data_IF_835772521334
#
_entry.id   IF_835772521334
#
_cell.length_a   1.000
_cell.length_b   1.000
_cell.length_c   1.000
_cell.angle_alpha   90.00
_cell.angle_beta   90.00
_cell.angle_gamma   90.00
#
_symmetry.space_group_name_H-M   'P 1'
#
loop_
_entity.id
_entity.type
_entity.pdbx_description
1 polymer ?
#
# COMPACT_ATOMS: atom_id res chain seq x y z
N UNK A 1 18.52 -41.16 1.00
CA UNK A 1 18.69 -39.86 1.81
C UNK A 1 17.40 -38.80 1.35
N UNK A 2 16.69 -38.71 1.93
CA UNK A 2 15.16 -37.92 2.29
C UNK A 2 15.97 -36.57 2.03
N UNK A 3 16.00 -35.73 0.38
CA UNK A 3 16.40 -34.19 0.61
C UNK A 3 15.60 -33.50 1.01
N UNK A 4 15.46 -33.21 1.54
CA UNK A 4 14.61 -32.06 3.00
C UNK A 4 14.65 -30.72 2.38
N UNK A 5 14.22 -30.49 0.97
CA UNK A 5 14.09 -29.28 -0.20
C UNK A 5 13.30 -28.32 -0.09
N UNK A 6 12.32 -28.68 0.75
CA UNK A 6 11.62 -27.73 1.52
C UNK A 6 12.14 -26.75 2.39
N UNK A 7 12.92 -26.18 1.49
CA UNK A 7 13.72 -25.04 2.69
C UNK A 7 12.82 -23.96 2.74
N UNK A 8 11.79 -23.94 3.77
CA UNK A 8 11.76 -22.18 4.21
C UNK A 8 11.12 -21.28 3.13
N UNK A 9 10.07 -21.30 2.38
CA UNK A 9 9.54 -20.14 1.46
C UNK A 9 9.78 -18.80 2.94
N UNK A 10 10.67 -18.23 2.47
CA UNK A 10 10.29 -16.73 3.64
C UNK A 10 9.01 -16.04 3.34
N UNK A 11 8.36 -15.70 4.20
CA UNK A 11 7.30 -15.56 4.55
C UNK A 11 6.53 -13.79 4.10
N UNK A 12 5.94 -13.34 3.34
CA UNK A 12 5.64 -12.21 3.27
C UNK A 12 5.68 -11.38 4.77
N UNK A 13 5.95 -10.04 4.29
CA UNK A 13 5.64 -8.96 5.54
C UNK A 13 4.42 -9.35 5.83
N UNK A 14 4.32 -8.97 7.74
CA UNK A 14 3.27 -9.08 8.21
C UNK A 14 2.29 -7.92 8.16
N UNK A 15 2.61 -6.98 7.21
CA UNK A 15 1.94 -5.88 6.72
C UNK A 15 1.10 -6.46 5.14
N UNK A 16 1.98 -6.94 4.47
CA UNK A 16 1.26 -7.86 3.51
C UNK A 16 0.42 -9.32 3.63
N UNK A 17 0.93 -9.87 4.92
CA UNK A 17 -0.05 -10.43 5.05
C UNK A 17 -1.85 -10.87 5.65
N UNK A 18 -1.55 -9.19 6.59
CA UNK A 18 -2.28 -8.63 6.96
C UNK A 18 -3.52 -8.12 5.91
N UNK A 19 -3.30 -7.88 4.70
CA UNK A 19 -3.69 -7.54 3.27
C UNK A 19 -4.32 -8.97 3.02
N UNK A 20 -3.89 -10.28 3.15
CA UNK A 20 -4.04 -11.57 2.10
C UNK A 20 -4.59 -11.95 3.19
N UNK A 21 -4.83 -12.03 4.62
CA UNK A 21 -5.37 -12.63 5.44
C UNK A 21 -6.70 -12.81 5.77
N UNK A 22 -7.63 -11.17 5.55
CA UNK A 22 -8.57 -10.74 5.19
C UNK A 22 -9.72 -11.16 4.41
N UNK A 23 -9.39 -12.50 3.43
CA UNK A 23 -9.79 -13.25 2.80
C UNK A 23 -11.43 -14.18 3.20
N UNK A 24 -11.16 -13.91 4.73
CA UNK A 24 -12.23 -14.51 5.63
C UNK A 24 -13.16 -13.99 6.01
N UNK A 25 -13.13 -12.74 6.39
CA UNK A 25 -14.64 -11.55 7.12
C UNK A 25 -15.60 -11.47 5.97
N UNK A 26 -16.29 -12.31 5.59
CA UNK A 26 -18.04 -11.76 5.56
C UNK A 26 -18.94 -11.36 6.89
N UNK A 27 -18.65 -10.17 6.08
CA UNK A 27 -19.17 -9.36 7.04
C UNK A 27 -19.70 -7.63 6.24
N UNK A 28 -21.32 -8.00 5.74
CA UNK A 28 -21.44 -6.57 5.45
C UNK A 28 -20.61 -4.96 6.09
N UNK A 29 -19.96 -4.51 5.38
CA UNK A 29 -19.75 -3.01 5.63
C UNK A 29 -20.72 -1.63 5.00
N UNK A 30 -21.79 -1.69 5.61
CA UNK A 30 -22.57 -0.52 4.89
C UNK A 30 -21.40 0.30 5.22
N UNK A 31 -21.28 1.29 4.26
CA UNK A 31 -21.30 2.44 3.64
C UNK A 31 -22.18 2.82 2.96
N UNK A 32 -23.28 3.72 3.65
CA UNK A 32 -24.66 4.15 2.76
C UNK A 32 -23.91 4.26 1.44
N UNK A 33 -25.32 4.07 0.26
CA UNK A 33 -24.68 3.97 -1.57
C UNK A 33 -23.95 3.47 -2.08
N UNK A 34 -24.13 1.95 -2.33
CA UNK A 34 -23.88 1.18 -3.29
C UNK A 34 -25.13 0.86 -4.04
N UNK A 35 -25.88 0.95 -4.79
CA UNK A 35 -26.83 0.33 -5.22
C UNK A 35 -26.80 0.20 -6.34
N UNK A 36 -26.36 -0.36 -7.53
CA UNK A 36 -25.79 -0.52 -8.90
C UNK A 36 -25.53 -1.64 -8.99
N UNK A 37 -26.65 -2.21 -10.06
CA UNK A 37 -27.32 -3.54 -10.00
C UNK A 37 -26.72 -4.59 -11.19
N UNK A 38 -25.50 -5.31 -10.89
CA UNK A 38 -24.52 -6.06 -11.68
C UNK A 38 -23.63 -7.15 -10.90
N UNK A 39 -23.74 -8.48 -11.07
CA UNK A 39 -23.11 -9.73 -10.55
C UNK A 39 -21.77 -9.48 -10.07
N UNK A 40 -21.02 -8.96 -9.05
CA UNK A 40 -19.77 -8.98 -8.77
C UNK A 40 -19.64 -9.29 -7.19
N UNK A 41 -19.77 -10.73 -6.83
CA UNK A 41 -19.71 -11.18 -5.75
C UNK A 41 -18.49 -11.29 -5.06
N UNK A 42 -16.99 -10.96 -5.48
CA UNK A 42 -15.90 -11.16 -5.62
C UNK A 42 -15.07 -9.92 -5.78
N UNK A 43 -15.40 -9.02 -5.29
CA UNK A 43 -14.25 -7.67 -4.85
C UNK A 43 -14.11 -7.93 -3.27
N UNK A 44 -13.01 -7.57 -2.83
CA UNK A 44 -12.96 -7.30 -1.49
C UNK A 44 -12.35 -6.02 -1.07
N UNK A 45 -12.85 -5.56 -0.11
CA UNK A 45 -13.15 -4.06 -0.37
C UNK A 45 -11.54 -3.66 0.85
N UNK A 46 -9.97 -3.41 0.44
CA UNK A 46 -9.36 -3.31 1.07
C UNK A 46 -9.65 -1.27 1.29
N UNK A 47 -9.62 -1.28 2.80
CA UNK A 47 -9.85 0.27 3.22
C UNK A 47 -8.57 0.64 3.15
N UNK A 48 -7.82 0.65 2.18
CA UNK A 48 -6.26 1.62 2.29
C UNK A 48 -6.44 2.95 2.61
N UNK A 49 -5.94 3.30 3.40
CA UNK A 49 -6.17 5.11 3.12
C UNK A 49 -5.06 5.11 2.95
N UNK A 50 -5.39 6.34 1.81
CA UNK A 50 -4.06 6.76 0.73
C UNK A 50 -3.82 8.41 1.04
N UNK A 51 -3.70 9.02 2.20
CA UNK A 51 -3.50 10.37 2.38
C UNK A 51 -2.54 11.58 1.79
N UNK A 52 -2.13 11.98 1.46
CA UNK A 52 -1.38 12.84 0.74
C UNK A 52 -1.06 13.77 1.64
N UNK A 53 -0.52 13.69 2.76
CA UNK A 53 -0.45 14.70 4.10
C UNK A 53 0.17 16.00 3.35
N UNK A 54 0.61 16.49 2.26
CA UNK A 54 1.13 17.66 1.50
C UNK A 54 -0.18 18.19 1.21
N UNK A 55 -1.23 17.52 0.66
CA UNK A 55 -2.14 18.18 -0.19
C UNK A 55 -3.28 18.50 1.28
N UNK A 56 -2.95 17.70 1.96
CA UNK A 56 -4.18 18.23 3.15
C UNK A 56 -3.49 19.82 4.14
N UNK A 57 -4.18 20.85 3.58
CA UNK A 57 -4.16 22.42 4.16
C UNK A 57 -3.99 22.83 5.63
N UNK A 58 -5.07 21.30 6.43
CA UNK A 58 -5.09 21.71 7.73
C UNK A 58 -4.23 21.22 8.55
N UNK A 59 -3.14 20.28 7.96
CA UNK A 59 -2.11 18.88 8.83
C UNK A 59 -1.92 19.92 10.02
N UNK A 60 -2.07 18.69 11.58
CA UNK A 60 -2.00 19.14 12.38
C UNK A 60 -0.48 18.50 12.82
N UNK A 61 0.57 18.89 13.20
CA UNK A 61 1.97 18.23 13.37
C UNK A 61 2.14 18.09 14.70
N UNK A 62 0.99 17.65 15.68
CA UNK A 62 1.58 17.41 17.48
C UNK A 62 1.38 15.49 17.01
N UNK A 63 2.21 15.03 17.90
CA UNK A 63 2.47 13.90 17.53
C UNK A 63 1.48 13.22 18.68
N UNK A 64 0.97 13.14 19.67
CA UNK A 64 -0.07 13.02 20.06
C UNK A 64 -1.82 13.19 19.90
N UNK A 65 -1.70 14.54 19.31
CA UNK A 65 -3.06 14.59 18.69
C UNK A 65 -3.36 15.42 17.84
N UNK A 66 -2.40 15.36 16.75
CA UNK A 66 -2.34 16.06 15.21
C UNK A 66 -2.91 14.49 14.68
N UNK A 67 -2.94 15.39 13.26
CA UNK A 67 -4.15 14.79 12.30
C UNK A 67 -3.55 12.75 11.65
N UNK A 68 -1.96 13.24 12.25
CA UNK A 68 -1.39 11.27 12.09
C UNK A 68 -1.82 10.65 13.08
N UNK A 69 -1.94 11.05 14.52
CA UNK A 69 -2.27 10.17 15.79
C UNK A 69 -3.63 10.58 15.59
N UNK A 70 -4.83 11.04 15.09
CA UNK A 70 -5.53 10.67 14.66
C UNK A 70 -6.42 9.90 13.67
N UNK A 71 -5.66 10.06 12.49
CA UNK A 71 -5.65 8.71 11.56
C UNK A 71 -5.01 7.34 12.07
N UNK A 72 -4.23 7.04 12.61
CA UNK A 72 -3.77 5.91 13.55
C UNK A 72 -5.03 5.33 14.19
N UNK A 73 -5.50 6.06 15.41
CA UNK A 73 -6.77 5.81 16.17
C UNK A 73 -7.72 5.01 15.22
N UNK A 74 -8.04 5.90 13.97
CA UNK A 74 -9.36 5.84 12.99
C UNK A 74 -8.98 4.43 12.28
N UNK A 75 -7.64 4.64 11.85
CA UNK A 75 -7.42 2.95 11.73
C UNK A 75 -7.22 1.70 12.29
N UNK A 76 -7.17 1.92 13.37
CA UNK A 76 -6.92 0.78 14.66
C UNK A 76 -8.47 0.52 14.85
N UNK A 77 -9.32 1.12 15.23
CA UNK A 77 -10.52 0.92 15.23
C UNK A 77 -11.52 0.69 14.36
N UNK A 78 -11.19 0.55 12.88
CA UNK A 78 -11.60 0.49 11.53
C UNK A 78 -10.94 -0.65 11.36
N UNK A 79 -9.45 -1.44 11.76
CA UNK A 79 -8.45 -2.05 11.15
C UNK A 79 -8.30 -2.13 9.45
N UNK A 80 -7.91 -1.15 9.49
CA UNK A 80 -7.11 -0.42 8.48
C UNK A 80 -5.71 -0.46 7.91
N UNK A 81 -5.35 -0.45 7.01
CA UNK A 81 -4.04 -0.32 6.40
C UNK A 81 -3.79 1.48 6.09
N UNK A 82 -2.63 2.30 6.47
CA UNK A 82 -2.38 3.57 5.55
C UNK A 82 -1.57 3.63 4.69
N UNK A 83 -1.39 3.55 3.18
CA UNK A 83 -0.50 4.02 2.44
C UNK A 83 -0.19 5.67 2.11
N UNK A 84 0.93 5.77 2.93
CA UNK A 84 1.50 7.25 2.46
C UNK A 84 2.36 6.96 1.20
N UNK A 85 1.60 7.63 0.36
CA UNK A 85 2.18 7.97 -1.30
C UNK A 85 3.21 8.78 -1.32
N UNK A 86 4.41 8.87 -0.50
CA UNK A 86 5.19 9.86 -0.53
C UNK A 86 5.97 10.03 -1.59
N UNK A 87 6.58 8.53 -2.03
CA UNK A 87 7.33 8.52 -3.27
C UNK A 87 8.40 8.91 -3.41
N UNK A 88 9.28 8.40 -1.78
CA UNK A 88 10.76 8.64 -1.28
C UNK A 88 11.49 8.68 -2.77
N UNK A 89 12.42 9.18 -2.82
CA UNK A 89 13.54 9.45 -3.90
C UNK A 89 14.93 10.27 -3.48
N UNK A 90 15.33 10.68 -2.17
CA UNK A 90 16.39 11.24 -1.71
C UNK A 90 17.64 9.83 -1.35
N UNK A 91 18.59 10.46 -0.97
CA UNK A 91 19.86 9.66 -0.32
C UNK A 91 19.71 9.38 1.46
N UNK A 92 19.82 7.93 1.75
CA UNK A 92 19.66 7.18 2.89
C UNK A 92 19.44 8.10 3.99
N UNK A 93 20.39 9.15 4.55
CA UNK A 93 20.56 10.02 5.89
C UNK A 93 19.41 11.03 5.63
N UNK A 94 19.13 11.72 4.27
CA UNK A 94 18.00 12.33 3.99
C UNK A 94 16.34 11.57 4.06
N UNK A 95 15.90 10.66 3.90
CA UNK A 95 14.91 9.86 3.93
C UNK A 95 14.47 9.73 5.42
N UNK A 96 15.51 9.16 5.78
CA UNK A 96 15.55 8.81 7.55
C UNK A 96 14.90 9.82 8.16
N UNK A 97 15.07 11.37 7.90
CA UNK A 97 14.99 12.78 8.43
C UNK A 97 13.14 13.27 7.85
N UNK A 98 13.06 12.67 6.62
CA UNK A 98 12.16 12.56 6.03
C UNK A 98 10.51 12.14 6.34
N UNK A 99 11.07 10.76 6.95
CA UNK A 99 10.18 9.58 7.48
C UNK A 99 10.29 9.52 8.78
N UNK A 100 10.87 10.12 9.49
CA UNK A 100 10.92 10.05 10.85
C UNK A 100 10.90 11.47 11.61
N UNK A 101 11.07 12.44 10.64
CA UNK A 101 11.20 14.08 11.74
C UNK A 101 9.69 14.69 10.98
N UNK A 102 9.90 15.89 10.94
CA UNK A 102 9.13 17.16 10.35
C UNK A 102 7.65 16.98 11.06
N UNK A 103 7.02 18.04 10.63
CA UNK A 103 5.60 17.81 10.79
C UNK A 103 4.59 16.64 10.44
N UNK A 104 5.17 15.60 9.71
CA UNK A 104 4.53 14.47 9.01
C UNK A 104 4.95 13.59 10.03
N UNK A 105 6.10 13.08 10.12
CA UNK A 105 6.31 12.14 11.01
C UNK A 105 6.10 10.56 10.53
N UNK A 106 5.85 10.22 9.38
CA UNK A 106 5.34 9.25 8.74
C UNK A 106 5.08 8.14 9.01
N UNK A 107 6.46 7.51 9.61
CA UNK A 107 6.91 6.41 10.63
C UNK A 107 5.77 5.88 11.61
N UNK A 108 5.03 7.31 12.30
CA UNK A 108 4.06 7.13 13.44
C UNK A 108 3.01 6.70 13.08
N UNK A 109 2.53 6.61 11.75
CA UNK A 109 1.21 6.36 11.10
C UNK A 109 0.75 5.62 9.93
N UNK A 110 2.09 5.70 9.32
CA UNK A 110 1.86 5.18 7.48
C UNK A 110 2.07 3.87 8.15
N UNK A 111 1.34 2.52 7.36
CA UNK A 111 1.70 0.96 8.09
C UNK A 111 2.70 1.60 6.26
N UNK A 112 2.25 1.32 5.77
CA UNK A 112 2.78 1.48 4.02
C UNK A 112 3.38 2.77 3.51
N UNK A 113 4.40 2.71 3.11
CA UNK A 113 4.94 3.36 2.50
C UNK A 113 5.52 3.67 0.96
N UNK A 114 5.62 3.70 0.09
CA UNK A 114 6.17 3.58 -1.21
C UNK A 114 8.06 4.52 -1.82
N UNK A 115 8.68 4.09 -2.67
CA UNK A 115 10.12 4.74 -2.71
C UNK A 115 10.90 4.29 -3.74
N UNK A 116 11.15 5.35 -4.81
CA UNK A 116 12.10 4.92 -5.64
C UNK A 116 13.07 4.69 -4.97
N UNK A 117 14.16 3.16 -5.93
CA UNK A 117 15.46 3.21 -5.72
C UNK A 117 16.40 3.60 -6.96
N UNK A 118 15.76 4.95 -7.25
CA UNK A 118 16.83 5.74 -8.30
C UNK A 118 18.43 6.16 -7.66
N UNK A 119 18.24 6.76 -6.12
CA UNK A 119 19.18 6.92 -5.40
C UNK A 119 20.15 6.00 -5.14
N UNK A 120 19.99 4.68 -5.36
CA UNK A 120 20.55 3.48 -5.00
C UNK A 120 19.74 2.25 -3.82
N UNK A 121 19.99 1.36 -3.75
CA UNK A 121 19.64 0.58 -2.58
C UNK A 121 19.52 0.64 -1.50
N UNK A 122 20.56 1.77 -0.90
CA UNK A 122 21.08 2.69 0.32
C UNK A 122 19.33 3.21 0.81
N UNK A 123 18.34 3.78 -0.07
CA UNK A 123 17.49 4.03 -0.04
C UNK A 123 16.65 3.18 0.92
N UNK A 124 16.59 1.97 0.90
CA UNK A 124 15.63 1.21 1.48
C UNK A 124 16.34 0.49 2.93
N UNK A 125 17.50 0.37 3.16
CA UNK A 125 18.28 0.02 4.45
C UNK A 125 18.20 1.14 5.09
N UNK A 126 17.66 2.33 4.57
CA UNK A 126 17.61 3.84 5.59
C UNK A 126 16.05 3.88 6.11
N UNK A 127 15.06 3.60 4.77
CA UNK A 127 13.81 3.83 5.53
C UNK A 127 13.86 2.32 6.68
N UNK A 128 14.11 1.05 6.36
CA UNK A 128 13.95 0.33 7.34
C UNK A 128 14.61 0.38 8.61
N UNK A 129 15.44 0.92 8.72
CA UNK A 129 16.48 1.18 9.63
C UNK A 129 15.50 2.39 10.77
N UNK A 130 15.00 2.97 9.97
CA UNK A 130 13.91 4.03 10.50
C UNK A 130 12.64 3.52 11.17
N UNK A 131 12.03 2.62 10.44
CA UNK A 131 10.96 1.67 10.64
C UNK A 131 11.62 0.85 12.20
N UNK A 132 12.47 0.10 12.19
CA UNK A 132 12.57 -0.92 13.02
C UNK A 132 13.10 0.06 14.31
N UNK A 133 13.52 0.89 14.74
CA UNK A 133 13.60 2.28 15.27
C UNK A 133 12.79 2.36 15.87
N UNK A 134 11.63 3.23 15.21
CA UNK A 134 10.52 3.82 16.09
C UNK A 134 9.66 2.57 16.45
N UNK A 135 9.79 1.12 15.76
CA UNK A 135 9.38 0.27 16.09
C UNK A 135 9.56 -0.24 17.80
N UNK A 136 11.25 -0.55 17.66
CA UNK A 136 11.80 -0.94 19.12
C UNK A 136 12.00 0.04 20.19
N UNK A 137 11.08 1.50 19.59
CA UNK A 137 11.34 2.51 20.97
C UNK A 137 9.69 2.41 21.67
N UNK A 138 9.30 1.35 21.09
CA UNK A 138 7.91 1.16 22.04
C UNK A 138 6.60 1.32 21.07
N UNK A 139 7.19 1.62 19.64
CA UNK A 139 5.88 2.36 18.50
C UNK A 139 4.48 2.67 19.21
N UNK A 140 3.98 2.27 18.62
CA UNK A 140 2.14 2.41 18.83
C UNK A 140 1.84 2.22 20.60
N UNK A 141 2.20 2.22 21.39
CA UNK A 141 1.89 2.01 22.83
C UNK A 141 0.65 3.62 23.16
N UNK A 142 0.79 4.61 21.91
CA UNK A 142 -0.47 5.72 21.99
C UNK A 142 -1.64 5.17 21.25
N UNK A 143 -1.61 4.36 21.31
CA UNK A 143 -3.24 3.22 20.60
C UNK A 143 -3.81 2.58 21.44
N UNK A 144 -2.79 1.67 22.19
CA UNK A 144 -3.20 0.45 23.10
C UNK A 144 -4.31 0.68 23.87
N UNK A 145 -5.48 2.12 24.25
CA UNK A 145 -6.36 2.28 25.25
C UNK A 145 -7.81 2.36 24.21
N UNK A 146 -7.81 2.13 22.78
CA UNK A 146 -8.86 1.85 22.07
C UNK A 146 -9.53 0.26 22.40
N UNK A 147 -10.41 0.19 23.51
CA UNK A 147 -11.30 -1.01 23.49
C UNK A 147 -11.72 -1.48 22.33
N UNK A 148 -11.70 -2.65 21.17
CA UNK A 148 -12.28 -2.77 19.82
C UNK A 148 -13.79 -2.93 20.53
N UNK A 149 -14.75 -2.01 19.74
CA UNK A 149 -16.24 -2.35 19.55
C UNK A 149 -16.50 -4.30 19.72
N UNK A 150 -17.35 -5.11 20.35
CA UNK A 150 -17.56 -6.06 20.78
C UNK A 150 -18.18 -7.47 19.21
N UNK A 151 -18.23 -6.16 18.71
CA UNK A 151 -19.10 -7.01 17.11
C UNK A 151 -17.51 -7.14 16.29
N UNK A 152 -16.57 -6.78 16.49
CA UNK A 152 -15.11 -6.37 16.21
C UNK A 152 -13.95 -7.41 16.47
N UNK A 153 -14.25 -8.08 17.51
CA UNK A 153 -13.45 -8.92 18.53
C UNK A 153 -12.46 -9.97 17.31
N UNK A 154 -13.72 -10.15 16.59
CA UNK A 154 -13.10 -11.58 15.29
C UNK A 154 -12.12 -11.09 14.11
N UNK A 155 -11.87 -9.60 14.25
CA UNK A 155 -11.10 -8.86 13.69
C UNK A 155 -9.55 -8.43 14.09
N UNK A 156 -8.66 -9.34 13.34
CA UNK A 156 -7.42 -8.56 13.79
C UNK A 156 -6.83 -7.48 13.84
N UNK A 157 -6.64 -7.58 14.74
CA UNK A 157 -5.19 -5.92 14.39
C UNK A 157 -4.32 -5.61 13.60
N UNK A 158 -4.56 -4.15 13.01
CA UNK A 158 -3.36 -3.58 11.99
C UNK A 158 -2.09 -4.35 13.11
N UNK A 159 -1.13 -4.48 12.19
CA UNK A 159 0.04 -4.88 12.98
C UNK A 159 0.80 -3.36 12.62
N UNK A 160 1.74 -3.38 14.00
CA UNK A 160 2.64 -2.06 14.19
C UNK A 160 3.98 -2.15 13.31
N UNK A 161 4.22 -3.07 12.14
CA UNK A 161 4.85 -2.91 11.05
C UNK A 161 4.79 -2.17 10.78
N UNK A 162 5.66 -1.83 10.07
CA UNK A 162 6.04 -0.71 8.74
C UNK A 162 6.60 -1.75 7.21
N UNK A 163 6.14 -1.37 6.35
CA UNK A 163 6.33 -2.26 4.93
C UNK A 163 6.31 -0.62 3.71
N UNK A 164 7.33 -1.16 2.83
CA UNK A 164 7.67 -0.47 1.81
C UNK A 164 7.25 -1.03 0.47
N UNK A 165 6.74 -0.32 -0.80
CA UNK A 165 6.67 -0.84 -2.04
C UNK A 165 7.49 -0.16 -2.78
N UNK A 166 8.27 -1.00 -3.64
CA UNK A 166 9.34 -0.08 -4.66
C UNK A 166 8.41 0.38 -5.60
N UNK A 167 8.54 1.32 -6.23
CA UNK A 167 7.93 2.30 -7.45
C UNK A 167 9.02 1.68 -8.73
N UNK A 168 8.19 0.53 -9.23
CA UNK A 168 8.75 -0.18 -10.51
C UNK A 168 8.68 -0.14 -11.61
N UNK A 169 7.10 0.64 -11.85
CA UNK A 169 6.57 0.94 -13.19
C UNK A 169 5.87 1.95 -12.70
N UNK A 170 5.15 3.29 -13.64
CA UNK A 170 4.51 4.45 -13.88
C UNK A 170 3.32 4.39 -14.47
N UNK A 171 2.35 4.70 -14.11
CA UNK A 171 1.40 4.60 -15.43
C UNK A 171 0.73 5.76 -15.97
N UNK A 172 1.98 7.01 -15.64
CA UNK A 172 2.25 8.31 -16.88
C UNK A 172 2.96 7.96 -17.73
N UNK A 173 2.85 8.82 -18.72
CA UNK A 173 3.09 9.01 -20.76
C UNK A 173 4.60 9.64 -20.30
N UNK A 174 5.51 8.91 -20.93
CA UNK A 174 6.72 9.49 -20.73
C UNK A 174 7.71 9.35 -19.89
N UNK A 175 7.32 8.41 -18.90
CA UNK A 175 8.08 8.09 -17.98
C UNK A 175 9.39 7.30 -17.86
N UNK A 176 10.60 7.89 -17.27
CA UNK A 176 11.94 7.31 -17.22
C UNK A 176 12.06 6.06 -16.51
N UNK A 177 11.02 5.15 -16.11
CA UNK A 177 10.87 4.02 -15.73
C UNK A 177 10.80 2.71 -16.48
N UNK A 178 11.66 2.65 -17.02
CA UNK A 178 12.38 1.64 -18.25
C UNK A 178 12.45 0.12 -17.61
N UNK A 179 12.10 -0.87 -18.66
CA UNK A 179 12.15 -2.50 -18.39
C UNK A 179 13.58 -2.58 -17.62
N UNK A 180 14.88 -1.67 -17.85
CA UNK A 180 16.06 -1.63 -17.75
C UNK A 180 16.17 -1.38 -16.15
N UNK A 181 15.17 -0.55 -15.78
CA UNK A 181 14.94 0.31 -14.45
C UNK A 181 14.86 -0.69 -13.68
N UNK A 182 13.49 -1.41 -13.84
CA UNK A 182 12.01 -2.36 -13.56
C UNK A 182 13.42 -3.52 -12.98
N UNK A 183 13.94 -3.98 -13.68
CA UNK A 183 14.89 -5.07 -13.53
C UNK A 183 15.75 -4.92 -12.49
N UNK A 184 15.98 -3.58 -12.12
CA UNK A 184 16.84 -3.42 -10.64
C UNK A 184 16.34 -3.30 -10.05
N UNK A 185 15.13 -3.35 -9.68
CA UNK A 185 13.94 -2.78 -8.57
C UNK A 185 13.94 -4.46 -8.18
N UNK A 186 13.38 -5.28 -8.91
CA UNK A 186 13.58 -6.94 -8.32
C UNK A 186 13.89 -7.53 -7.56
N UNK A 187 15.99 -7.21 -7.59
CA UNK A 187 16.47 -7.87 -6.48
C UNK A 187 16.79 -7.28 -5.26
N UNK A 188 16.76 -5.70 -5.61
CA UNK A 188 16.02 -4.97 -4.52
C UNK A 188 15.46 -5.37 -2.92
N UNK A 189 14.08 -5.65 -3.82
CA UNK A 189 12.94 -6.45 -3.20
C UNK A 189 13.09 -7.54 -2.41
N UNK A 190 14.10 -8.38 -3.12
CA UNK A 190 14.65 -9.76 -2.07
C UNK A 190 15.32 -9.48 -1.36
N UNK A 191 16.10 -8.55 -1.61
CA UNK A 191 16.84 -8.27 -0.52
C UNK A 191 16.52 -7.84 0.82
N UNK A 192 15.63 -7.25 0.53
CA UNK A 192 14.59 -6.37 1.41
C UNK A 192 13.12 -7.23 2.07
N UNK A 193 13.16 -8.33 1.86
CA UNK A 193 12.06 -9.45 1.62
C UNK A 193 11.48 -9.12 3.30
N UNK A 194 12.06 -8.60 4.01
CA UNK A 194 11.35 -8.33 5.89
C UNK A 194 10.59 -7.26 5.95
N UNK A 195 10.73 -6.16 4.50
CA UNK A 195 10.57 -4.71 4.89
C UNK A 195 10.03 -4.21 3.19
N UNK A 196 10.39 -4.44 2.06
CA UNK A 196 9.56 -4.35 0.91
C UNK A 196 8.60 -5.54 0.56
N UNK A 197 7.50 -5.22 1.32
CA UNK A 197 6.00 -6.03 0.54
C UNK A 197 5.91 -6.35 -1.07
N UNK A 198 5.98 -5.45 -1.69
CA UNK A 198 5.74 -5.59 -3.08
C UNK A 198 6.30 -4.12 -3.73
N UNK A 199 5.54 -4.07 -5.10
CA UNK A 199 6.01 -3.17 -6.19
C UNK A 199 4.77 -2.43 -6.07
N UNK A 200 4.73 -1.32 -6.54
CA UNK A 200 3.76 -0.44 -7.39
C UNK A 200 4.46 -0.39 -8.97
N UNK A 201 3.66 -1.27 -9.63
CA UNK A 201 4.01 -1.65 -11.36
C UNK A 201 2.45 -1.86 -11.98
N UNK A 202 2.52 -2.06 -13.10
CA UNK A 202 1.63 -2.16 -14.56
C UNK A 202 1.45 -3.78 -14.63
N UNK A 203 2.64 -4.66 -14.14
CA UNK A 203 2.57 -5.91 -14.17
C UNK A 203 2.91 -6.57 -13.19
N UNK A 204 2.56 -8.14 -13.04
CA UNK A 204 3.71 -9.31 -12.16
C UNK A 204 4.99 -9.42 -12.22
N UNK A 205 5.34 -8.73 -10.85
CA UNK A 205 6.79 -8.39 -10.76
C UNK A 205 7.75 -9.72 -10.37
N UNK A 206 7.15 -11.23 -9.72
CA UNK A 206 7.43 -11.85 -9.52
C UNK A 206 8.10 -12.81 -10.63
N UNK A 207 9.00 -13.22 -10.39
CA UNK A 207 9.90 -14.17 -11.24
C UNK A 207 10.75 -15.17 -10.77
N UNK A 208 10.56 -15.34 -9.88
CA UNK A 208 11.14 -16.77 -9.40
C UNK A 208 10.35 -17.47 -8.14
N UNK A 209 10.09 -18.51 -7.53
CA UNK A 209 9.24 -19.11 -7.01
C UNK A 209 8.95 -18.75 -5.66
N UNK A 210 10.08 -18.65 -5.29
CA UNK A 210 9.83 -18.11 -4.03
C UNK A 210 9.86 -16.60 -3.82
N UNK A 211 9.22 -16.19 -5.07
CA UNK A 211 8.49 -14.64 -4.97
C UNK A 211 7.17 -14.63 -4.73
N UNK A 212 7.00 -13.38 -3.56
CA UNK A 212 5.63 -13.07 -2.85
C UNK A 212 5.41 -11.94 -2.75
N UNK A 213 5.61 -11.06 -3.56
CA UNK A 213 5.87 -9.47 -3.45
C UNK A 213 3.93 -9.48 -4.19
N UNK A 214 3.24 -8.21 -3.55
CA UNK A 214 2.52 -7.89 -4.16
C UNK A 214 2.42 -6.52 -5.14
N UNK A 215 1.58 -6.45 -6.03
CA UNK A 215 1.64 -5.29 -6.81
C UNK A 215 0.57 -4.53 -6.85
N UNK A 216 0.85 -3.36 -6.99
CA UNK A 216 -0.25 -2.41 -6.47
C UNK A 216 -0.16 -1.52 -7.82
N UNK A 217 -1.05 -1.21 -8.11
CA UNK A 217 -1.38 -1.08 -9.69
C UNK A 217 -2.27 0.89 -9.86
N UNK A 218 -1.14 2.02 -9.70
CA UNK A 218 -1.81 3.10 -10.31
C UNK A 218 -2.73 3.73 -11.46
N UNK A 219 -3.67 4.20 -11.96
CA UNK A 219 -3.97 4.80 -13.31
C UNK A 219 -4.83 3.59 -13.17
N UNK A 220 -6.01 3.53 -12.38
CA UNK A 220 -7.21 2.60 -12.41
C UNK A 220 -8.39 3.37 -12.48
N UNK A 221 -9.15 3.75 -13.45
CA UNK A 221 -10.65 3.97 -12.80
C UNK A 221 -11.52 3.53 -13.15
N UNK A 222 -13.10 3.84 -12.87
CA UNK A 222 -14.12 3.47 -13.32
C UNK A 222 -14.88 3.95 -14.41
N UNK A 223 -15.84 3.35 -15.13
CA UNK A 223 -16.56 3.73 -16.16
C UNK A 223 -17.61 4.85 -15.12
N UNK A 224 -18.01 6.06 -15.75
CA UNK A 224 -19.03 6.93 -15.22
C UNK A 224 -19.78 6.15 -14.79
N UNK A 225 -20.61 4.61 -15.21
CA UNK A 225 -21.64 4.43 -14.58
C UNK A 225 -21.08 3.48 -13.27
N UNK A 226 -20.29 2.92 -13.16
CA UNK A 226 -19.70 2.38 -12.16
C UNK A 226 -18.90 3.57 -11.04
N UNK A 227 -18.22 4.48 -10.94
CA UNK A 227 -18.06 5.86 -10.58
C UNK A 227 -19.00 6.12 -9.73
N UNK A 228 -18.86 6.14 -8.15
CA UNK A 228 -19.71 7.13 -7.16
C UNK A 228 -19.68 8.55 -7.34
N UNK A 229 -18.51 9.16 -7.75
CA UNK A 229 -18.25 10.81 -8.28
C UNK A 229 -18.84 11.04 -9.24
N UNK A 230 -19.08 9.64 -10.25
CA UNK A 230 -19.27 10.14 -11.96
C UNK A 230 -18.20 10.60 -12.39
N UNK A 231 -16.54 10.24 -11.96
CA UNK A 231 -15.60 10.83 -12.49
C UNK A 231 -15.62 10.95 -13.98
N UNK A 232 -15.15 11.71 -14.75
CA UNK A 232 -15.05 12.61 -15.90
C UNK A 232 -13.43 11.64 -16.36
N UNK A 233 -13.01 11.22 -15.68
CA UNK A 233 -12.03 9.88 -16.18
C UNK A 233 -12.00 8.75 -16.50
N UNK A 234 -12.01 8.19 -17.96
CA UNK A 234 -12.87 7.01 -17.87
C UNK A 234 -11.25 6.15 -18.58
N UNK A 235 -11.46 4.68 -18.25
CA UNK A 235 -10.39 3.96 -18.60
C UNK A 235 -9.87 3.82 -20.42
N UNK A 236 -8.76 3.57 -20.63
CA UNK A 236 -7.88 3.95 -21.60
C UNK A 236 -8.47 5.70 -22.75
N UNK A 237 -8.46 6.55 -21.50
CA UNK A 237 -8.04 8.07 -21.42
C UNK A 237 -6.59 8.47 -20.86
N UNK A 238 -6.38 9.30 -21.53
CA UNK A 238 -5.08 10.29 -21.21
C UNK A 238 -5.16 11.43 -20.69
N UNK A 239 -5.30 11.69 -19.03
CA UNK A 239 -5.70 13.21 -18.80
C UNK A 239 -4.44 14.27 -19.20
N UNK A 240 -4.87 15.58 -18.94
CA UNK A 240 -3.97 16.59 -20.13
C UNK A 240 -2.68 16.69 -18.92
N UNK A 241 -2.43 15.86 -17.90
CA UNK A 241 -1.19 16.02 -16.90
C UNK A 241 -0.14 14.78 -17.43
N UNK A 242 -1.14 13.77 -18.45
CA UNK A 242 -0.15 12.32 -18.84
C UNK A 242 -0.19 11.40 -18.30
N UNK A 243 -1.41 11.28 -17.18
CA UNK A 243 -1.71 9.94 -16.48
C UNK A 243 -2.68 9.23 -17.39
N UNK A 244 -2.32 7.71 -17.63
CA UNK A 244 -3.23 7.01 -18.52
C UNK A 244 -4.08 5.99 -17.30
N UNK A 245 -5.13 6.03 -17.90
CA UNK A 245 -5.68 5.14 -17.06
C UNK A 245 -6.54 3.42 -17.82
N UNK A 246 -6.32 2.54 -16.82
CA UNK A 246 -6.77 1.33 -17.31
C UNK A 246 -7.81 0.59 -16.37
N UNK A 247 -8.73 -0.20 -17.24
CA UNK A 247 -10.01 -0.69 -16.25
C UNK A 247 -9.52 -1.52 -14.85
N UNK A 248 -10.40 -1.95 -13.90
CA UNK A 248 -10.01 -3.01 -13.20
C UNK A 248 -9.97 -4.32 -13.39
N UNK A 249 -10.37 -5.02 -14.20
CA UNK A 249 -10.83 -5.74 -14.93
C UNK A 249 -9.35 -6.34 -15.92
N UNK A 250 -9.04 -5.32 -16.73
CA UNK A 250 -7.60 -5.44 -17.23
C UNK A 250 -6.53 -5.82 -16.20
N UNK A 251 -6.36 -4.87 -15.22
CA UNK A 251 -5.44 -4.71 -14.10
C UNK A 251 -5.09 -6.22 -13.67
N UNK A 252 -6.55 -6.43 -13.41
CA UNK A 252 -6.60 -8.28 -13.03
C UNK A 252 -6.49 -9.66 -14.04
N UNK A 253 -6.63 -9.24 -15.24
CA UNK A 253 -6.14 -10.23 -16.20
C UNK A 253 -4.76 -10.23 -16.70
N UNK A 254 -3.84 -8.94 -16.66
CA UNK A 254 -2.66 -8.66 -16.36
C UNK A 254 -2.09 -9.23 -14.72
N UNK A 255 -2.73 -10.11 -13.76
CA UNK A 255 -2.08 -10.29 -13.02
C UNK A 255 -1.65 -9.59 -11.80
N UNK A 256 -2.23 -8.33 -11.37
CA UNK A 256 -2.26 -7.49 -10.55
C UNK A 256 -2.56 -7.54 -9.15
N UNK A 257 -2.50 -7.48 -7.78
CA UNK A 257 -3.04 -8.22 -6.80
C UNK A 257 -4.15 -6.78 -6.43
N UNK A 258 -3.53 -5.15 -6.43
CA UNK A 258 -4.18 -4.58 -5.83
C UNK A 258 -4.35 -3.41 -7.07
N UNK A 259 -5.69 -2.99 -7.62
CA UNK A 259 -5.89 -1.23 -8.08
C UNK A 259 -6.12 -0.41 -7.64
N UNK A 260 -5.39 0.78 -7.67
CA UNK A 260 -5.36 1.65 -6.89
C UNK A 260 -6.24 3.05 -7.60
N UNK A 261 -7.26 3.12 -7.32
CA UNK A 261 -8.37 4.14 -7.55
C UNK A 261 -8.41 5.20 -7.37
N UNK A 262 -8.28 6.11 -8.20
CA UNK A 262 -7.95 7.95 -7.73
C UNK A 262 -7.17 8.03 -6.43
N UNK A 263 -7.35 8.92 -6.12
CA UNK A 263 -6.55 9.40 -4.45
C UNK A 263 -6.44 8.73 -3.41
N UNK A 264 -8.27 7.85 -3.26
CA UNK A 264 -8.87 7.84 -2.23
C UNK A 264 -9.11 6.08 -1.78
N UNK A 265 -9.35 5.62 -2.91
CA UNK A 265 -9.95 4.45 -2.52
C UNK A 265 -8.71 2.97 -3.43
N UNK A 266 -8.74 1.91 -2.73
CA UNK A 266 -7.50 0.93 -3.58
C UNK A 266 -8.86 -0.43 -3.35
N UNK A 267 -8.91 -1.66 -4.73
CA UNK A 267 -9.54 -2.64 -4.77
C UNK A 267 -8.57 -3.80 -4.66
N UNK A 268 -8.59 -4.72 -4.32
CA UNK A 268 -8.11 -6.24 -4.17
C UNK A 268 -8.82 -7.14 -4.98
N UNK A 269 -7.92 -7.99 -6.00
CA UNK A 269 -8.42 -8.44 -7.08
C UNK A 269 -8.92 -10.17 -5.77
N UNK A 270 -9.97 -10.59 -5.94
CA UNK A 270 -10.22 -12.12 -5.70
C UNK A 270 -9.70 -13.03 -6.80
N UNK A 271 -8.92 -14.29 -5.94
CA UNK A 271 -8.44 -14.89 -7.02
C UNK A 271 -9.55 -16.17 -6.61
N UNK A 272 -10.13 -16.96 -7.44
CA UNK A 272 -10.96 -17.62 -7.34
C UNK A 272 -10.03 -19.02 -6.94
#
# INVERSE_FOLDING_TARGET
MNDNRYSKRQKPTKVAQFLCNRRNIGSKITTKSWKANTQASNICDVRLYVPSPRIVLSWIGFPHTGTGAKLAAITHRHHLLIFEDRKFADIGFTVQLQYAGGDYRIVQWAHIINVHVLPGPDVIRALKETADSWKNSGGSKTVENITPEPSMAHIAEPPSERAALLLAQMSSSGNFLDAAYTKKCVPIGRKYRDFVMGFIALEPQNSEPDDSFLVMTPGCSLTPEESLDKSEVVPGMNDALGQQYVSPQELILRGCDISLLGQEFAMLRTLE
#
